data_IF_423456583693
#
_entry.id   IF_423456583693
#
_cell.length_a   1.000
_cell.length_b   1.000
_cell.length_c   1.000
_cell.angle_alpha   90.00
_cell.angle_beta   90.00
_cell.angle_gamma   90.00
#
_symmetry.space_group_name_H-M   'P 1'
#
loop_
_entity.id
_entity.type
_entity.pdbx_description
1 polymer ?
#
# COMPACT_ATOMS: atom_id res chain seq x y z
N UNK A 1 6.84 34.42 -8.05
CA UNK A 1 5.76 33.42 -6.66
C UNK A 1 6.26 32.04 -7.14
N UNK A 2 7.25 31.69 -6.19
CA UNK A 2 8.04 30.27 -6.26
C UNK A 2 6.56 29.54 -5.71
N UNK A 3 6.55 28.28 -6.49
CA UNK A 3 5.28 27.36 -5.79
C UNK A 3 6.17 26.48 -4.85
N UNK A 4 5.55 26.61 -3.99
CA UNK A 4 6.64 25.85 -3.06
C UNK A 4 6.79 24.10 -3.39
N UNK A 5 7.92 24.00 -3.40
CA UNK A 5 8.05 22.31 -3.47
C UNK A 5 7.63 21.43 -2.33
N UNK A 6 6.18 20.75 -2.80
CA UNK A 6 5.75 20.08 -1.34
C UNK A 6 6.32 18.79 -1.99
N UNK A 7 6.67 17.98 -1.03
CA UNK A 7 7.32 16.48 -1.87
C UNK A 7 6.56 16.05 -1.99
N UNK A 8 5.71 15.53 -3.14
CA UNK A 8 4.98 14.80 -3.63
C UNK A 8 4.74 13.39 -3.03
N UNK A 9 3.77 13.36 -2.13
CA UNK A 9 3.08 12.00 -1.93
C UNK A 9 3.18 11.20 -3.16
N UNK A 10 3.53 10.01 -3.32
CA UNK A 10 3.09 9.25 -4.18
C UNK A 10 1.79 9.00 -4.11
N UNK A 11 1.34 8.75 -5.24
CA UNK A 11 -0.34 8.47 -5.33
C UNK A 11 -0.88 7.39 -4.78
N UNK A 12 -0.02 6.23 -5.21
CA UNK A 12 -0.31 4.89 -4.51
C UNK A 12 -0.35 4.47 -3.18
N UNK A 13 0.89 5.62 -2.80
CA UNK A 13 1.26 6.07 -1.22
C UNK A 13 0.23 6.08 -0.29
N UNK A 14 -0.65 7.31 -0.93
CA UNK A 14 -1.77 7.67 -0.52
C UNK A 14 -2.65 6.95 -0.27
N UNK A 15 -2.90 6.27 -1.27
CA UNK A 15 -4.14 5.13 -1.17
C UNK A 15 -3.94 3.99 -0.75
N UNK A 16 -2.76 3.18 -0.37
CA UNK A 16 -2.60 2.71 0.56
C UNK A 16 -2.53 3.25 1.78
N UNK A 17 -2.01 3.97 2.35
CA UNK A 17 -2.06 4.89 3.79
C UNK A 17 -3.55 4.66 4.16
N UNK A 18 -4.50 5.30 3.25
CA UNK A 18 -5.67 5.42 3.96
C UNK A 18 -6.81 4.32 3.77
N UNK A 19 -6.25 3.36 3.28
CA UNK A 19 -6.84 2.21 3.53
C UNK A 19 -5.96 1.41 4.49
N UNK A 20 -4.82 1.03 4.75
CA UNK A 20 -4.40 1.09 5.99
C UNK A 20 -5.03 1.61 7.41
N UNK A 21 -5.40 2.93 7.33
CA UNK A 21 -5.63 3.67 7.97
C UNK A 21 -6.67 4.08 8.41
N UNK A 22 -7.90 3.92 7.23
CA UNK A 22 -9.20 3.44 7.29
C UNK A 22 -9.74 2.50 7.57
N UNK A 23 -9.17 1.36 7.97
CA UNK A 23 -10.03 -0.10 7.43
C UNK A 23 -9.50 -0.54 8.91
N UNK A 24 -9.93 -1.41 9.78
CA UNK A 24 -9.80 -2.33 10.65
C UNK A 24 -9.43 -3.72 9.71
N UNK A 25 -8.39 -5.03 10.36
CA UNK A 25 -8.17 -5.85 10.02
C UNK A 25 -9.27 -6.87 9.13
N UNK A 26 -10.42 -6.76 9.66
CA UNK A 26 -11.61 -7.47 8.89
C UNK A 26 -12.19 -6.86 8.07
N UNK A 27 -12.46 -5.90 8.11
CA UNK A 27 -12.78 -4.67 6.77
C UNK A 27 -11.86 -5.31 5.92
N UNK A 28 -10.16 -4.67 5.72
CA UNK A 28 -9.30 -5.12 5.28
C UNK A 28 -9.62 -6.54 4.21
N UNK A 29 -9.59 -7.22 5.09
CA UNK A 29 -9.20 -8.77 4.68
C UNK A 29 -10.98 -9.00 3.52
N UNK A 30 -12.16 -8.48 3.68
CA UNK A 30 -13.46 -8.64 2.77
C UNK A 30 -13.53 -7.24 1.75
N UNK A 31 -12.15 -6.59 2.17
CA UNK A 31 -12.27 -5.44 0.99
C UNK A 31 -11.26 -6.33 -0.39
N UNK A 32 -10.28 -7.07 0.38
CA UNK A 32 -9.11 -7.69 -0.76
C UNK A 32 -10.10 -9.36 -1.18
N UNK A 33 -10.98 -9.67 -0.50
CA UNK A 33 -12.02 -10.89 -0.45
C UNK A 33 -12.63 -10.26 -2.47
N UNK A 34 -13.24 -9.14 -1.75
CA UNK A 34 -14.05 -8.69 -3.01
C UNK A 34 -13.25 -8.43 -4.59
N UNK A 35 -12.00 -7.84 -3.97
CA UNK A 35 -11.08 -7.86 -5.44
C UNK A 35 -10.69 -8.90 -5.98
N UNK A 36 -10.25 -9.90 -5.30
CA UNK A 36 -9.92 -11.04 -5.84
C UNK A 36 -11.43 -11.68 -6.72
N UNK A 37 -12.82 -11.75 -6.28
CA UNK A 37 -13.65 -11.98 -6.62
C UNK A 37 -14.43 -11.27 -7.72
N UNK A 38 -14.06 -9.80 -7.37
CA UNK A 38 -14.58 -8.79 -8.64
C UNK A 38 -13.47 -8.84 -9.70
N UNK A 39 -12.61 -9.41 -9.91
CA UNK A 39 -10.87 -9.38 -10.78
C UNK A 39 -11.42 -9.88 -11.79
N UNK A 40 -11.29 -9.22 -13.26
CA UNK A 40 -11.93 -9.04 -14.34
C UNK A 40 -11.26 -10.27 -15.27
N UNK A 41 -9.80 -10.51 -15.06
CA UNK A 41 -8.62 -11.82 -15.72
C UNK A 41 -8.00 -12.43 -14.40
N UNK A 42 -7.87 -14.11 -14.71
CA UNK A 42 -6.72 -14.42 -13.88
C UNK A 42 -5.71 -13.87 -13.19
N UNK A 43 -5.06 -12.98 -14.11
CA UNK A 43 -3.77 -12.42 -13.91
C UNK A 43 -4.02 -11.45 -12.89
N UNK A 44 -5.48 -10.80 -13.28
CA UNK A 44 -5.46 -9.45 -12.03
C UNK A 44 -5.68 -10.27 -10.35
N UNK A 45 -6.56 -11.41 -10.72
CA UNK A 45 -6.80 -12.20 -9.39
C UNK A 45 -5.60 -12.54 -8.55
N UNK A 46 -4.69 -12.86 -9.22
CA UNK A 46 -3.11 -13.26 -8.72
C UNK A 46 -2.43 -12.07 -8.36
N UNK A 47 -2.37 -10.83 -8.58
CA UNK A 47 -1.87 -9.80 -8.05
C UNK A 47 -2.86 -9.54 -7.44
N UNK A 48 -3.78 -9.20 -7.22
CA UNK A 48 -4.57 -9.05 -5.75
C UNK A 48 -4.94 -9.70 -4.80
N UNK A 49 -4.30 -11.59 -5.18
CA UNK A 49 -4.07 -12.13 -3.63
C UNK A 49 -3.03 -12.00 -3.40
N UNK A 50 -1.82 -11.83 -3.82
CA UNK A 50 -0.37 -11.43 -3.57
C UNK A 50 -0.68 -10.39 -2.85
N UNK A 51 -0.99 -8.69 -3.10
CA UNK A 51 -0.75 -7.50 -2.86
C UNK A 51 -1.97 -7.62 -1.45
N UNK A 52 -2.82 -8.12 -2.15
CA UNK A 52 -3.71 -8.52 -0.29
C UNK A 52 -3.27 -9.39 0.27
N UNK A 53 -2.50 -10.22 0.52
CA UNK A 53 -2.15 -10.83 1.43
C UNK A 53 -0.74 -10.09 2.06
N UNK A 54 0.15 -9.64 1.31
CA UNK A 54 1.25 -8.31 1.99
C UNK A 54 0.31 -7.27 2.68
N UNK A 55 -0.54 -6.67 2.34
CA UNK A 55 -1.46 -6.04 3.22
C UNK A 55 -2.38 -6.00 4.21
N UNK A 56 -2.85 -7.56 4.31
CA UNK A 56 -2.78 -7.73 5.33
C UNK A 56 -2.07 -8.00 6.64
N UNK A 57 -0.93 -8.63 6.40
CA UNK A 57 0.36 -8.31 7.05
C UNK A 57 0.93 -7.83 7.27
N UNK A 58 1.36 -6.27 6.46
CA UNK A 58 1.37 -5.41 7.37
C UNK A 58 0.29 -4.45 8.17
N UNK A 59 -1.08 -4.70 7.95
CA UNK A 59 -1.69 -4.38 8.77
C UNK A 59 -1.76 -4.98 10.40
N UNK A 60 -1.29 -6.36 10.24
CA UNK A 60 -1.07 -6.83 11.11
C UNK A 60 -0.14 -6.78 12.00
N UNK A 61 1.14 -6.45 11.65
CA UNK A 61 2.55 -5.71 11.89
C UNK A 61 2.11 -4.70 12.75
N UNK A 62 1.22 -3.61 12.40
CA UNK A 62 0.89 -2.56 12.54
C UNK A 62 0.32 -2.41 13.93
N UNK A 63 -0.84 -3.62 13.90
CA UNK A 63 -1.60 -3.44 15.29
C UNK A 63 -0.69 -4.43 16.42
N UNK A 64 0.27 -4.67 15.89
CA UNK A 64 1.34 -5.32 17.23
C UNK A 64 2.04 -4.35 17.30
N UNK A 65 2.03 -3.14 16.76
CA UNK A 65 2.62 -2.16 16.77
C UNK A 65 1.97 -1.70 18.32
N UNK A 66 3.54 -1.01 19.19
CA UNK A 66 3.41 -0.48 20.56
C UNK A 66 2.66 0.85 20.60
N UNK A 67 3.17 1.56 19.47
CA UNK A 67 2.19 2.44 18.69
C UNK A 67 1.63 2.37 16.84
N UNK A 68 0.44 2.77 17.01
CA UNK A 68 0.11 2.63 15.76
C UNK A 68 0.48 3.70 14.97
N UNK A 69 0.77 3.59 13.83
CA UNK A 69 1.27 5.03 12.93
C UNK A 69 -0.08 5.60 12.14
N UNK A 70 -0.03 7.11 12.12
CA UNK A 70 -0.63 8.00 12.08
C UNK A 70 -0.86 7.83 10.16
N UNK A 71 -1.63 8.25 9.49
CA UNK A 71 -2.19 8.15 8.12
C UNK A 71 -0.53 8.74 7.54
N UNK A 72 -0.08 10.17 7.83
CA UNK A 72 0.62 10.80 7.63
C UNK A 72 1.97 10.36 7.45
N UNK A 73 2.20 9.53 8.50
CA UNK A 73 3.49 9.14 8.77
C UNK A 73 3.96 7.37 7.65
N UNK A 74 2.37 6.90 7.17
CA UNK A 74 2.09 5.66 6.63
C UNK A 74 2.70 6.04 5.11
N UNK A 75 2.03 7.34 4.74
CA UNK A 75 2.22 7.94 3.91
C UNK A 75 3.53 8.42 2.71
N UNK A 76 4.27 8.79 4.33
CA UNK A 76 5.79 9.54 4.00
C UNK A 76 6.35 7.69 4.38
N UNK A 77 6.26 7.13 4.45
CA UNK A 77 7.23 5.70 4.78
C UNK A 77 6.78 4.84 3.45
N UNK A 78 5.54 4.82 2.91
CA UNK A 78 5.56 4.35 1.72
C UNK A 78 5.66 4.80 0.74
N UNK A 79 5.83 6.67 0.53
CA UNK A 79 6.44 6.84 -0.22
C UNK A 79 7.82 6.57 -0.89
N UNK A 80 8.82 6.54 0.49
CA UNK A 80 9.82 6.09 0.49
C UNK A 80 10.24 4.61 -0.03
N UNK A 81 9.57 3.69 -0.02
CA UNK A 81 9.43 2.08 0.20
C UNK A 81 9.05 2.21 -1.64
N UNK A 82 7.59 3.08 -2.00
CA UNK A 82 7.85 2.98 -3.15
C UNK A 82 8.85 3.44 -4.45
N UNK A 83 9.61 4.61 -4.01
CA UNK A 83 10.79 5.13 -4.24
C UNK A 83 11.83 4.45 -4.65
N UNK A 84 11.94 3.63 -3.23
CA UNK A 84 13.35 2.24 -3.40
C UNK A 84 12.92 0.99 -4.26
N UNK A 85 11.26 0.82 -4.64
CA UNK A 85 11.04 -0.24 -5.12
C UNK A 85 11.15 -0.66 -6.82
N UNK A 86 10.99 1.06 -6.69
CA UNK A 86 11.08 1.84 -8.27
C UNK A 86 12.72 1.54 -9.16
N UNK A 87 13.18 2.34 -7.97
CA UNK A 87 14.95 2.32 -8.34
C UNK A 87 14.98 0.97 -8.29
N UNK A 88 14.71 0.17 -7.96
CA UNK A 88 15.67 -1.71 -7.66
C UNK A 88 14.68 -2.45 -8.87
N UNK A 89 13.52 -2.25 -9.14
CA UNK A 89 12.94 -2.87 -10.17
C UNK A 89 13.12 -2.51 -11.51
N UNK A 90 13.85 -1.37 -12.33
CA UNK A 90 14.67 -0.99 -13.26
C UNK A 90 15.77 -1.40 -13.51
N UNK A 91 16.44 -2.83 -12.74
CA UNK A 91 17.45 -3.54 -12.77
C UNK A 91 17.55 -5.28 -13.20
N UNK A 92 16.58 -5.69 -13.69
CA UNK A 92 16.88 -7.09 -14.14
C UNK A 92 16.43 -6.78 -15.64
N UNK A 93 17.18 -6.35 -16.63
CA UNK A 93 17.37 -6.25 -18.36
C UNK A 93 18.49 -6.45 -18.01
N UNK A 94 19.79 -7.60 -18.29
CA UNK A 94 21.18 -8.00 -18.82
C UNK A 94 21.29 -9.11 -19.16
#
# INVERSE_FOLDING_TARGET
>A
MASPLTPTVDPMAAQMAQLLAGSDLDELREIVKRWIAEAPTETSRKHYQEFGARLIELKQALADAPVAPTQEDLESALTVMLKLAAQHGGKISG
#
